data_IF_779330926228
#
_entry.id   IF_779330926228
#
_cell.length_a   1.000
_cell.length_b   1.000
_cell.length_c   1.000
_cell.angle_alpha   90.00
_cell.angle_beta   90.00
_cell.angle_gamma   90.00
#
_symmetry.space_group_name_H-M   'P 1'
#
loop_
_entity.id
_entity.type
_entity.pdbx_description
1 polymer ?
#
# COMPACT_ATOMS: atom_id res chain seq x y z
N UNK A 1 -19.61 -47.62 -48.49
CA UNK A 1 -18.75 -46.39 -48.70
C UNK A 1 -19.02 -46.19 -46.76
N UNK A 2 -18.03 -45.93 -46.59
CA UNK A 2 -17.91 -44.93 -45.28
C UNK A 2 -17.06 -43.43 -45.63
N UNK A 3 -17.41 -42.38 -45.55
CA UNK A 3 -17.42 -41.25 -45.85
C UNK A 3 -16.26 -40.52 -44.29
N UNK A 4 -15.24 -40.42 -44.55
CA UNK A 4 -14.13 -39.52 -43.04
C UNK A 4 -14.49 -38.46 -43.48
N UNK A 5 -15.41 -37.90 -42.80
CA UNK A 5 -14.86 -35.68 -42.86
C UNK A 5 -13.72 -36.38 -41.84
N UNK A 6 -12.23 -35.39 -41.72
CA UNK A 6 -11.45 -34.79 -41.55
C UNK A 6 -11.75 -33.42 -40.97
N UNK A 7 -11.91 -33.16 -39.99
CA UNK A 7 -12.06 -31.59 -39.46
C UNK A 7 -10.70 -31.27 -39.10
N UNK A 8 -10.49 -30.18 -40.37
CA UNK A 8 -9.08 -29.55 -40.68
C UNK A 8 -9.09 -28.09 -39.13
N UNK A 9 -8.82 -28.31 -38.31
CA UNK A 9 -8.63 -27.32 -37.27
C UNK A 9 -7.29 -26.54 -37.96
N UNK A 10 -8.39 -25.18 -38.57
CA UNK A 10 -7.32 -23.91 -38.89
C UNK A 10 -6.92 -23.29 -37.27
N UNK A 11 -5.68 -23.61 -37.15
CA UNK A 11 -5.02 -22.44 -36.00
C UNK A 11 -4.59 -21.08 -36.16
N UNK A 12 -5.90 -20.40 -36.15
CA UNK A 12 -5.59 -19.25 -36.23
C UNK A 12 -4.45 -18.30 -35.58
N UNK A 13 -3.70 -17.76 -36.43
CA UNK A 13 -2.15 -17.81 -36.18
C UNK A 13 -2.47 -15.85 -35.78
N UNK A 14 -2.25 -15.32 -34.41
CA UNK A 14 -2.37 -13.78 -33.97
C UNK A 14 -0.93 -13.36 -34.24
N UNK A 15 -1.02 -12.41 -35.12
CA UNK A 15 0.10 -11.51 -35.11
C UNK A 15 0.63 -10.71 -34.04
N UNK A 16 1.60 -10.71 -33.40
CA UNK A 16 1.88 -10.11 -32.13
C UNK A 16 1.35 -8.52 -32.51
N UNK A 17 0.77 -7.86 -31.91
CA UNK A 17 0.59 -6.23 -31.77
C UNK A 17 1.24 -5.40 -31.13
N UNK A 18 1.93 -4.84 -31.01
CA UNK A 18 2.58 -3.72 -30.32
C UNK A 18 1.34 -2.70 -30.19
N UNK A 19 1.35 -1.97 -28.76
CA UNK A 19 0.70 -0.92 -28.05
C UNK A 19 1.06 -0.10 -27.07
N UNK A 20 1.89 1.36 -27.90
CA UNK A 20 1.90 2.15 -27.53
C UNK A 20 1.48 2.99 -26.61
N UNK A 21 2.06 3.52 -25.44
CA UNK A 21 1.53 3.81 -24.11
C UNK A 21 2.81 5.40 -23.93
N UNK A 22 1.86 6.61 -23.69
CA UNK A 22 2.55 7.61 -23.67
C UNK A 22 2.62 7.71 -22.03
N UNK A 23 3.68 7.82 -21.48
CA UNK A 23 4.05 8.24 -19.86
C UNK A 23 4.43 9.30 -19.80
N UNK A 24 3.18 10.18 -19.25
CA UNK A 24 3.42 11.51 -19.16
C UNK A 24 3.29 12.24 -20.55
N UNK A 25 2.39 13.46 -20.69
CA UNK A 25 2.67 14.29 -21.70
C UNK A 25 4.04 15.06 -21.93
N UNK A 26 4.43 15.22 -23.74
CA UNK A 26 5.12 15.94 -24.17
C UNK A 26 5.53 17.16 -23.34
N UNK A 27 4.40 17.82 -23.05
CA UNK A 27 4.43 19.12 -22.30
C UNK A 27 4.22 18.70 -20.36
N UNK A 28 4.77 17.63 -20.28
CA UNK A 28 4.49 17.53 -18.80
C UNK A 28 3.50 16.93 -18.04
N UNK A 29 2.35 16.50 -18.46
CA UNK A 29 1.22 16.59 -18.51
C UNK A 29 0.83 15.16 -17.75
N UNK A 30 0.20 14.90 -16.54
CA UNK A 30 -0.19 14.09 -15.86
C UNK A 30 -1.06 12.44 -16.36
N UNK A 31 -0.61 11.87 -17.48
CA UNK A 31 -1.48 10.60 -17.64
C UNK A 31 -1.00 9.33 -18.89
N UNK A 32 -1.27 8.37 -18.46
CA UNK A 32 -1.31 7.49 -19.71
C UNK A 32 -2.48 7.51 -20.75
N UNK A 33 -1.57 7.89 -22.43
CA UNK A 33 -2.38 8.25 -23.38
C UNK A 33 -1.74 7.06 -24.41
N UNK A 34 -2.51 5.89 -25.00
CA UNK A 34 -4.38 5.78 -24.30
C UNK A 34 -4.29 5.48 -23.05
N UNK A 35 -5.27 5.84 -22.40
CA UNK A 35 -5.33 5.25 -20.99
C UNK A 35 -6.19 3.53 -20.86
N UNK A 36 -6.53 3.46 -21.84
CA UNK A 36 -6.66 1.97 -22.01
C UNK A 36 -6.03 1.41 -23.50
N UNK A 37 -6.22 -0.10 -23.30
CA UNK A 37 -6.11 -0.75 -24.66
C UNK A 37 -6.55 -2.08 -24.63
N UNK A 38 -6.89 -2.79 -26.04
CA UNK A 38 -7.68 -4.08 -26.10
C UNK A 38 -6.41 -5.04 -26.82
N UNK A 39 -5.67 -5.53 -25.74
CA UNK A 39 -4.64 -6.25 -26.22
C UNK A 39 -5.09 -7.69 -25.82
N UNK A 40 -4.26 -8.51 -26.70
CA UNK A 40 -4.75 -10.04 -26.73
C UNK A 40 -3.26 -10.65 -26.32
N UNK A 41 -3.76 -12.13 -25.71
CA UNK A 41 -2.46 -12.31 -25.43
C UNK A 41 -1.08 -12.58 -26.70
N UNK A 42 -0.21 -12.77 -26.02
CA UNK A 42 1.07 -12.44 -27.20
C UNK A 42 0.91 -10.91 -27.23
N UNK A 43 0.62 -10.10 -27.13
CA UNK A 43 0.87 -8.56 -27.70
C UNK A 43 2.11 -8.10 -26.37
N UNK A 44 2.41 -6.61 -26.86
CA UNK A 44 3.36 -6.08 -25.96
C UNK A 44 2.30 -4.57 -25.75
N UNK A 45 2.63 -4.20 -24.32
CA UNK A 45 2.60 -2.59 -24.28
C UNK A 45 3.80 -2.38 -23.65
N UNK A 46 3.83 -0.94 -24.86
CA UNK A 46 4.90 -0.16 -24.57
C UNK A 46 5.08 0.96 -23.98
N UNK A 47 4.99 1.21 -23.16
CA UNK A 47 5.35 2.52 -22.21
C UNK A 47 6.66 3.33 -22.75
N UNK A 48 6.22 4.34 -23.39
CA UNK A 48 7.07 5.74 -23.58
C UNK A 48 6.90 6.71 -22.69
N UNK A 49 8.33 6.91 -21.75
CA UNK A 49 8.61 7.96 -20.83
C UNK A 49 8.50 9.53 -21.17
N UNK A 50 7.44 10.35 -20.92
CA UNK A 50 8.04 11.55 -21.37
C UNK A 50 8.15 12.89 -20.36
N UNK A 51 8.89 14.07 -20.50
CA UNK A 51 9.17 14.93 -19.32
C UNK A 51 8.81 14.45 -18.29
N UNK A 52 8.98 14.93 -17.50
CA UNK A 52 8.91 15.02 -15.69
C UNK A 52 9.35 13.16 -15.33
N UNK A 53 9.00 13.04 -13.70
CA UNK A 53 8.92 11.68 -13.55
C UNK A 53 7.92 10.64 -13.24
N UNK A 54 8.02 9.21 -13.60
CA UNK A 54 6.91 8.84 -13.86
C UNK A 54 7.09 7.76 -13.26
N UNK A 55 6.22 6.41 -13.22
CA UNK A 55 6.54 4.99 -13.15
C UNK A 55 4.87 4.18 -13.96
N UNK A 56 5.60 3.02 -14.11
CA UNK A 56 4.94 2.02 -14.47
C UNK A 56 4.56 0.99 -13.32
N UNK A 57 3.49 0.97 -12.70
CA UNK A 57 3.47 0.33 -11.17
C UNK A 57 1.78 -0.62 -11.43
N UNK A 58 2.19 -1.71 -11.46
CA UNK A 58 1.15 -2.93 -11.88
C UNK A 58 0.74 -2.77 -10.19
N UNK A 59 -1.12 -2.15 -9.90
CA UNK A 59 -1.76 -2.52 -8.70
C UNK A 59 -2.99 -3.58 -9.11
N UNK A 60 -3.62 -3.74 -8.54
CA UNK A 60 -4.98 -4.52 -8.67
C UNK A 60 -6.53 -3.24 -8.70
N UNK A 61 -7.47 -3.81 -9.13
CA UNK A 61 -8.47 -3.23 -9.53
C UNK A 61 -9.34 -1.99 -8.13
N UNK A 62 -9.09 -3.44 -6.76
CA UNK A 62 -9.43 -2.91 -5.69
C UNK A 62 -8.51 -1.75 -5.07
N UNK A 63 -7.13 -1.41 -5.44
CA UNK A 63 -6.23 -0.94 -4.73
C UNK A 63 -5.26 -0.25 -5.68
N UNK A 64 -6.14 0.56 -6.11
CA UNK A 64 -5.62 1.55 -7.39
C UNK A 64 -4.10 1.76 -7.75
N UNK A 65 -4.04 2.53 -6.53
CA UNK A 65 -3.08 3.80 -5.80
C UNK A 65 -2.10 2.95 -5.12
N UNK A 66 -2.28 1.13 -5.03
CA UNK A 66 -1.08 0.79 -4.07
C UNK A 66 -0.32 -0.66 -5.20
N UNK A 67 0.77 -0.79 -4.67
CA UNK A 67 1.59 -1.75 -5.62
C UNK A 67 1.16 -3.22 -5.25
N UNK A 68 0.40 -3.85 -6.17
CA UNK A 68 0.24 -5.12 -5.96
C UNK A 68 1.66 -6.16 -5.93
N UNK A 69 1.33 -7.25 -5.06
CA UNK A 69 2.37 -8.31 -4.63
C UNK A 69 2.57 -9.04 -5.69
N UNK A 70 4.15 -9.22 -6.00
CA UNK A 70 4.43 -10.16 -7.35
C UNK A 70 4.26 -9.46 -8.14
N UNK A 71 3.44 -8.01 -8.45
CA UNK A 71 3.27 -7.17 -9.84
C UNK A 71 4.65 -6.65 -10.24
N UNK A 72 4.24 -6.01 -11.48
CA UNK A 72 5.48 -5.57 -12.22
C UNK A 72 5.85 -3.85 -11.49
N UNK A 73 6.79 -3.44 -11.83
CA UNK A 73 6.80 -1.68 -11.45
C UNK A 73 8.76 -1.11 -12.31
N UNK A 74 8.40 -0.55 -13.53
CA UNK A 74 9.51 0.45 -14.03
C UNK A 74 10.18 0.47 -13.34
N UNK A 75 9.79 1.27 -12.14
CA UNK A 75 10.78 2.39 -11.18
C UNK A 75 10.88 3.54 -11.17
N UNK A 76 11.05 4.34 -11.65
CA UNK A 76 11.10 5.60 -11.76
C UNK A 76 11.97 6.32 -12.28
N UNK A 77 11.26 6.58 -13.91
CA UNK A 77 12.30 6.93 -15.15
C UNK A 77 11.81 8.85 -15.24
N UNK A 78 12.97 9.39 -14.72
CA UNK A 78 12.66 11.07 -14.54
C UNK A 78 13.35 11.60 -16.41
N UNK A 79 12.51 12.09 -16.78
CA UNK A 79 12.75 12.83 -17.95
C UNK A 79 13.24 14.39 -17.70
N UNK A 80 13.86 15.03 -18.70
CA UNK A 80 14.25 16.08 -18.76
C UNK A 80 12.85 16.65 -19.84
N UNK A 81 12.35 17.84 -19.99
CA UNK A 81 12.04 18.42 -21.20
C UNK A 81 13.01 18.34 -22.30
N UNK A 82 12.09 18.20 -23.37
CA UNK A 82 13.19 18.72 -24.96
C UNK A 82 13.77 17.38 -24.97
N UNK A 83 13.78 16.07 -24.38
CA UNK A 83 14.31 15.49 -24.56
C UNK A 83 13.71 14.19 -25.71
N UNK A 84 14.46 13.94 -26.80
CA UNK A 84 14.20 13.35 -27.90
C UNK A 84 14.18 11.41 -27.75
N UNK A 85 15.01 11.15 -27.28
CA UNK A 85 15.02 9.78 -27.12
C UNK A 85 14.84 9.17 -25.78
N UNK A 86 13.22 8.67 -25.63
CA UNK A 86 12.56 8.48 -24.22
C UNK A 86 12.77 7.42 -24.07
N UNK A 87 12.84 7.28 -22.54
CA UNK A 87 13.34 5.99 -22.14
C UNK A 87 11.94 4.95 -22.27
N UNK A 88 11.64 3.79 -22.35
CA UNK A 88 10.44 2.73 -22.34
C UNK A 88 10.60 1.39 -21.73
N UNK A 89 9.33 1.49 -21.34
CA UNK A 89 9.10 0.02 -20.14
C UNK A 89 7.94 -0.83 -20.98
N UNK A 90 8.71 -2.60 -20.69
CA UNK A 90 7.59 -2.91 -21.83
C UNK A 90 7.24 -3.90 -20.97
N UNK A 91 5.86 -4.60 -21.09
CA UNK A 91 4.83 -5.57 -20.77
C UNK A 91 4.29 -6.49 -21.60
N UNK A 92 4.66 -7.88 -21.52
CA UNK A 92 3.97 -8.84 -22.25
C UNK A 92 3.12 -8.93 -21.90
N UNK A 93 1.68 -9.26 -22.45
CA UNK A 93 0.27 -9.54 -22.11
C UNK A 93 0.13 -11.11 -22.28
N UNK A 94 0.44 -11.51 -21.03
CA UNK A 94 0.41 -13.10 -20.75
C UNK A 94 -1.05 -13.51 -20.91
N UNK A 95 -2.15 -12.90 -20.86
CA UNK A 95 -3.99 -13.20 -20.78
C UNK A 95 -4.71 -12.19 -20.71
N UNK A 96 -5.62 -12.45 -21.32
CA UNK A 96 -6.68 -11.01 -21.56
C UNK A 96 -7.30 -11.21 -20.41
N UNK A 97 -7.11 -11.19 -18.67
CA UNK A 97 -7.54 -10.56 -18.12
C UNK A 97 -6.62 -9.10 -17.82
N UNK A 98 -7.46 -8.52 -16.88
CA UNK A 98 -7.31 -7.04 -16.82
C UNK A 98 -6.07 -7.09 -15.91
N UNK A 99 -5.36 -6.12 -16.72
CA UNK A 99 -4.28 -5.27 -15.80
C UNK A 99 -4.17 -4.17 -15.41
N UNK A 100 -3.84 -3.75 -14.11
CA UNK A 100 -4.08 -2.33 -13.58
C UNK A 100 -3.07 -1.79 -13.41
N UNK A 101 -2.68 -0.63 -13.67
CA UNK A 101 -1.58 -0.23 -13.95
C UNK A 101 -1.67 1.76 -13.44
N UNK A 102 -0.53 2.23 -12.48
CA UNK A 102 -0.82 3.52 -11.40
C UNK A 102 0.55 4.10 -11.62
N UNK A 103 0.54 5.72 -11.88
CA UNK A 103 1.68 5.88 -11.47
C UNK A 103 1.77 6.57 -10.17
N UNK A 104 2.98 5.95 -9.40
CA UNK A 104 3.15 5.89 -7.74
C UNK A 104 3.93 7.33 -7.70
N UNK A 105 4.13 8.02 -8.00
CA UNK A 105 4.79 9.49 -8.13
C UNK A 105 3.87 10.51 -6.57
N UNK A 106 4.62 10.92 -6.36
CA UNK A 106 3.82 11.76 -5.30
C UNK A 106 2.72 10.85 -4.47
N UNK A 107 2.59 9.51 -4.13
CA UNK A 107 2.03 8.54 -3.21
C UNK A 107 1.63 9.12 -2.36
N UNK A 108 0.54 9.18 -1.25
CA UNK A 108 0.67 9.74 -0.47
C UNK A 108 0.37 11.21 0.14
N UNK A 109 0.59 11.85 -0.97
CA UNK A 109 0.31 13.33 -0.81
C UNK A 109 -0.67 13.93 -1.37
N UNK A 110 -1.22 15.19 -1.15
CA UNK A 110 -1.96 16.33 -2.26
C UNK A 110 -1.37 16.00 -3.64
N UNK A 111 -0.24 15.90 -4.30
CA UNK A 111 0.52 15.87 -5.64
C UNK A 111 0.04 14.40 -6.02
N UNK A 112 -0.18 13.20 -5.90
CA UNK A 112 0.04 12.24 -6.10
C UNK A 112 -0.89 11.92 -7.77
N UNK A 113 0.16 11.25 -8.27
CA UNK A 113 -0.26 11.27 -9.66
C UNK A 113 -1.60 10.40 -10.14
N UNK A 114 -1.78 9.16 -9.65
CA UNK A 114 -2.84 8.21 -9.30
C UNK A 114 -3.89 8.94 -8.55
N UNK A 115 -3.93 9.64 -7.53
CA UNK A 115 -4.88 10.14 -7.13
C UNK A 115 -5.29 11.66 -7.49
N UNK A 116 -4.36 11.83 -8.84
CA UNK A 116 -4.65 12.63 -10.07
C UNK A 116 -5.69 12.37 -11.06
N UNK A 117 -5.68 10.93 -11.25
CA UNK A 117 -6.22 10.00 -12.11
C UNK A 117 -5.58 9.27 -13.00
N UNK A 118 -3.81 9.28 -12.71
CA UNK A 118 -2.41 8.96 -13.55
C UNK A 118 -3.00 7.45 -13.83
N UNK A 119 -3.88 6.64 -14.02
CA UNK A 119 -3.95 5.20 -14.00
C UNK A 119 -3.97 4.85 -15.59
N UNK A 120 -3.97 3.16 -15.88
CA UNK A 120 -4.16 2.60 -17.14
C UNK A 120 -4.53 1.59 -16.78
N UNK A 121 -5.11 0.97 -18.04
CA UNK A 121 -5.78 -0.46 -17.78
C UNK A 121 -5.35 -1.12 -19.21
N UNK A 122 -4.86 -2.37 -19.11
CA UNK A 122 -5.43 -3.34 -20.43
C UNK A 122 -6.15 -3.71 -19.99
N UNK A 123 -7.24 -4.02 -21.21
CA UNK A 123 -8.52 -5.00 -21.09
C UNK A 123 -9.47 -5.23 -20.09
N UNK A 124 -9.52 -4.04 -19.61
CA UNK A 124 -10.97 -3.64 -18.80
C UNK A 124 -12.16 -3.77 -19.32
N UNK A 125 -13.07 -3.90 -18.80
CA UNK A 125 -14.56 -4.13 -18.72
C UNK A 125 -14.89 -3.28 -19.53
N UNK A 126 -15.67 -3.54 -20.45
CA UNK A 126 -16.63 -2.10 -21.04
C UNK A 126 -17.19 -1.52 -20.51
N UNK A 127 -18.05 -0.02 -20.69
CA UNK A 127 -18.29 1.04 -19.89
C UNK A 127 -19.91 0.44 -19.48
N UNK A 128 -19.45 1.06 -18.01
CA UNK A 128 -20.42 0.46 -17.16
C UNK A 128 -20.64 -0.95 -16.43
N UNK A 129 -19.39 -1.84 -16.98
CA UNK A 129 -19.03 -2.90 -15.98
C UNK A 129 -18.38 -2.63 -15.28
N UNK A 130 -18.85 -3.58 -13.83
CA UNK A 130 -18.40 -3.51 -12.23
C UNK A 130 -16.54 -3.17 -12.44
N UNK A 131 -15.81 -3.63 -13.44
CA UNK A 131 -14.42 -3.99 -13.32
C UNK A 131 -14.34 -2.59 -14.62
N UNK A 132 -14.84 -1.71 -15.16
CA UNK A 132 -14.50 -1.00 -16.13
C UNK A 132 -13.53 0.00 -15.77
N UNK A 133 -12.76 0.79 -16.65
CA UNK A 133 -11.81 2.39 -16.89
C UNK A 133 -12.10 2.91 -15.93
N UNK A 134 -13.02 3.39 -15.91
CA UNK A 134 -13.78 4.76 -15.38
C UNK A 134 -14.22 4.64 -14.29
N UNK A 135 -14.77 3.37 -13.97
CA UNK A 135 -14.70 2.49 -12.46
C UNK A 135 -13.17 2.79 -11.10
N UNK A 136 -12.17 1.97 -12.29
CA UNK A 136 -11.13 2.33 -11.47
C UNK A 136 -10.22 3.57 -11.55
N UNK A 137 -10.63 4.41 -12.23
CA UNK A 137 -9.96 5.86 -12.65
C UNK A 137 -10.34 6.29 -11.13
N UNK A 138 -12.26 6.46 -11.26
CA UNK A 138 -12.73 7.18 -10.08
C UNK A 138 -12.17 6.46 -8.72
N UNK A 139 -12.13 5.41 -8.49
CA UNK A 139 -11.22 4.47 -7.33
C UNK A 139 -9.84 4.95 -6.89
N UNK A 140 -8.99 5.43 -7.90
CA UNK A 140 -8.02 5.77 -7.96
C UNK A 140 -7.77 7.68 -7.56
N UNK A 141 -8.56 8.44 -7.96
CA UNK A 141 -9.14 9.43 -7.45
C UNK A 141 -10.07 9.55 -6.29
N UNK A 142 -10.70 9.08 -5.79
CA UNK A 142 -11.06 8.92 -4.29
C UNK A 142 -10.10 8.28 -3.79
N UNK A 143 -8.83 7.67 -3.84
CA UNK A 143 -7.57 7.33 -2.98
C UNK A 143 -7.00 7.85 -2.69
N UNK A 144 -6.57 8.79 -4.29
CA UNK A 144 -5.61 9.83 -3.67
C UNK A 144 -6.31 11.47 -3.25
N UNK A 145 -7.51 11.67 -2.88
CA UNK A 145 -8.31 12.53 -2.34
C UNK A 145 -8.35 12.28 -1.11
N UNK A 146 -8.72 10.89 -0.51
CA UNK A 146 -8.37 10.42 0.96
C UNK A 146 -6.91 10.61 1.34
N UNK A 147 -5.89 10.47 0.56
CA UNK A 147 -4.76 11.05 0.97
C UNK A 147 -4.24 12.18 1.15
N UNK A 148 -4.76 12.79 0.34
CA UNK A 148 -4.77 14.96 0.41
C UNK A 148 -5.03 15.29 1.31
N UNK A 149 -6.72 14.98 1.59
CA UNK A 149 -7.46 15.70 2.92
C UNK A 149 -6.53 15.68 4.35
N UNK A 150 -6.11 14.34 4.46
CA UNK A 150 -5.33 13.66 5.99
C UNK A 150 -4.14 14.92 5.75
N UNK A 151 -3.61 15.57 4.72
CA UNK A 151 -2.48 16.32 4.49
C UNK A 151 -2.76 17.35 4.86
N UNK A 152 -4.46 18.06 4.39
CA UNK A 152 -4.64 19.14 4.81
C UNK A 152 -5.08 19.49 6.04
N UNK A 153 -5.49 18.60 6.87
CA UNK A 153 -6.34 18.59 8.00
C UNK A 153 -5.00 19.02 9.12
N UNK A 154 -4.26 19.14 8.79
CA UNK A 154 -3.09 19.97 10.06
C UNK A 154 -3.66 20.76 10.72
N UNK A 155 -4.52 21.80 9.40
CA UNK A 155 -4.63 23.45 9.90
C UNK A 155 -5.86 24.35 10.18
N UNK A 156 -7.23 23.46 9.65
CA UNK A 156 -7.98 23.79 9.73
C UNK A 156 -9.13 22.47 9.44
N UNK A 157 -10.10 21.98 10.81
CA UNK A 157 -11.36 22.58 10.28
C UNK A 157 -12.51 22.33 11.92
N UNK A 158 -13.32 22.91 12.40
CA UNK A 158 -14.34 23.13 13.34
C UNK A 158 -15.33 22.14 12.07
N UNK A 159 -15.84 21.44 12.99
CA UNK A 159 -17.38 20.42 12.43
C UNK A 159 -18.20 20.34 13.47
N UNK A 160 -19.74 20.70 13.46
CA UNK A 160 -20.70 20.51 14.04
C UNK A 160 -21.40 19.89 14.51
N UNK A 161 -20.63 18.77 15.00
CA UNK A 161 -21.16 17.30 15.54
C UNK A 161 -20.65 16.74 16.88
N UNK A 162 -20.89 16.80 17.71
CA UNK A 162 -19.96 16.33 19.11
C UNK A 162 -19.13 14.98 18.81
N UNK A 163 -18.54 15.26 18.43
CA UNK A 163 -17.03 14.35 18.39
C UNK A 163 -16.62 14.22 19.63
N UNK A 164 -16.29 12.84 19.80
CA UNK A 164 -15.84 12.21 21.08
C UNK A 164 -14.52 12.22 20.52
N UNK A 165 -13.54 13.03 20.97
CA UNK A 165 -12.28 13.32 20.56
C UNK A 165 -11.48 12.64 21.70
N UNK A 166 -10.37 11.85 21.20
CA UNK A 166 -9.99 11.13 21.84
C UNK A 166 -8.33 11.58 21.82
N UNK A 167 -7.74 11.29 23.11
CA UNK A 167 -6.12 11.99 23.38
C UNK A 167 -4.95 10.81 22.76
N UNK A 168 -4.32 10.88 22.07
CA UNK A 168 -2.96 9.94 22.28
C UNK A 168 -2.97 9.35 23.46
N UNK A 169 -2.02 7.86 23.73
CA UNK A 169 -1.86 7.74 24.37
C UNK A 169 -0.34 8.37 25.83
N UNK A 170 -0.41 9.03 25.05
CA UNK A 170 1.44 10.33 25.50
C UNK A 170 0.60 11.91 25.12
N UNK A 171 1.53 12.56 25.25
CA UNK A 171 1.68 13.92 24.85
C UNK A 171 -0.12 14.56 25.19
N UNK A 172 -0.41 15.79 24.14
CA UNK A 172 -1.55 16.06 24.05
C UNK A 172 -1.96 16.10 22.72
N UNK A 173 -1.71 14.85 21.69
CA UNK A 173 -2.08 14.85 20.49
C UNK A 173 -3.37 14.52 20.40
N UNK A 174 -4.57 15.01 19.89
CA UNK A 174 -5.90 14.44 19.36
C UNK A 174 -5.53 13.26 18.35
N UNK A 175 -6.25 12.32 18.76
CA UNK A 175 -6.39 11.00 17.33
C UNK A 175 -8.02 10.44 17.37
N UNK A 176 -8.64 10.58 16.31
CA UNK A 176 -9.89 9.62 15.92
C UNK A 176 -10.33 8.76 17.06
N UNK A 177 -11.68 8.45 17.19
CA UNK A 177 -12.23 7.28 17.52
C UNK A 177 -11.50 6.30 17.20
N UNK A 178 -10.81 5.04 17.95
CA UNK A 178 -10.71 3.53 18.34
C UNK A 178 -12.15 2.88 16.80
N UNK A 179 -11.38 2.55 15.87
CA UNK A 179 -12.71 1.77 15.00
C UNK A 179 -13.48 0.76 15.93
N UNK A 180 -15.08 0.65 15.99
CA UNK A 180 -15.49 -0.75 16.76
C UNK A 180 -15.16 -1.78 15.93
N UNK A 181 -14.75 -2.65 16.50
CA UNK A 181 -14.26 -4.63 16.31
C UNK A 181 -15.50 -4.98 15.79
N UNK A 182 -15.88 -5.47 15.13
CA UNK A 182 -17.43 -6.09 14.85
C UNK A 182 -16.53 -7.36 14.83
N UNK A 183 -17.08 -8.57 15.66
CA UNK A 183 -16.42 -9.83 15.25
C UNK A 183 -17.34 -10.41 14.48
N UNK A 184 -16.70 -11.01 13.32
CA UNK A 184 -17.00 -11.82 12.43
C UNK A 184 -16.76 -13.19 12.41
N UNK A 185 -17.81 -13.82 12.51
CA UNK A 185 -17.51 -15.55 12.08
C UNK A 185 -17.88 -16.36 10.33
N UNK A 186 -16.92 -16.36 10.16
CA UNK A 186 -17.21 -16.73 8.49
C UNK A 186 -16.47 -18.15 8.09
N UNK A 187 -17.17 -18.88 7.50
CA UNK A 187 -16.76 -20.39 6.63
C UNK A 187 -15.60 -19.80 5.41
N UNK A 188 -14.50 -20.52 6.01
CA UNK A 188 -13.48 -19.89 4.60
C UNK A 188 -13.46 -21.43 3.63
N UNK A 189 -13.34 -20.98 2.41
CA UNK A 189 -12.83 -21.93 1.58
C UNK A 189 -11.69 -21.87 0.57
N UNK A 190 -10.87 -22.66 0.67
CA UNK A 190 -9.26 -22.17 0.24
C UNK A 190 -9.14 -23.82 -0.17
N UNK A 191 -8.73 -24.06 -1.66
CA UNK A 191 -7.71 -25.06 -1.72
C UNK A 191 -8.49 -26.71 -1.14
N UNK A 192 -10.01 -26.94 -1.50
CA UNK A 192 -10.78 -27.64 -1.01
C UNK A 192 -10.81 -28.23 0.47
N UNK A 193 -9.81 -27.65 1.32
CA UNK A 193 -10.17 -26.98 3.23
C UNK A 193 -11.61 -25.92 3.00
N UNK A 194 -11.84 -26.90 4.47
CA UNK A 194 -12.98 -25.48 5.01
C UNK A 194 -12.77 -25.63 6.47
N UNK A 195 -12.94 -24.37 6.63
CA UNK A 195 -13.12 -24.24 8.71
C UNK A 195 -13.65 -23.22 8.91
N UNK A 196 -14.21 -23.05 9.96
CA UNK A 196 -15.03 -21.73 10.41
C UNK A 196 -13.94 -20.90 10.94
N UNK A 197 -13.92 -19.77 11.33
CA UNK A 197 -12.71 -18.59 11.86
C UNK A 197 -13.48 -17.20 12.43
N UNK A 198 -13.83 -17.15 13.61
CA UNK A 198 -13.55 -15.88 14.04
C UNK A 198 -12.95 -15.12 14.05
N UNK A 199 -13.00 -13.65 14.03
CA UNK A 199 -12.11 -12.69 13.93
C UNK A 199 -12.49 -11.41 14.33
N UNK A 200 -11.91 -10.45 14.47
CA UNK A 200 -12.49 -9.03 14.85
C UNK A 200 -12.17 -8.29 13.03
N UNK A 201 -12.93 -8.05 12.69
CA UNK A 201 -13.01 -6.95 11.55
C UNK A 201 -13.53 -5.54 11.77
N UNK A 202 -12.72 -4.52 10.86
CA UNK A 202 -13.57 -3.25 10.61
C UNK A 202 -14.03 -2.99 9.60
N UNK A 203 -14.78 -1.59 9.23
CA UNK A 203 -15.25 -1.46 8.31
C UNK A 203 -14.08 -0.97 7.46
N UNK A 204 -14.21 -1.18 6.01
CA UNK A 204 -12.91 -1.27 5.04
C UNK A 204 -11.55 -1.98 5.31
N UNK A 205 -11.32 -3.26 6.24
CA UNK A 205 -10.77 -3.80 6.09
C UNK A 205 -10.47 -5.22 4.91
N UNK A 206 -9.24 -5.57 4.54
CA UNK A 206 -9.55 -6.67 3.72
C UNK A 206 -10.38 -8.26 4.15
N UNK A 207 -10.81 -8.58 3.28
CA UNK A 207 -11.42 -9.97 3.34
C UNK A 207 -10.44 -10.94 4.08
N UNK A 208 -10.92 -11.80 4.75
CA UNK A 208 -10.56 -12.56 6.13
C UNK A 208 -9.77 -13.97 5.27
N UNK A 209 -10.46 -14.56 3.78
CA UNK A 209 -10.64 -15.82 3.01
C UNK A 209 -8.27 -15.22 2.34
N UNK A 210 -7.66 -16.44 3.04
CA UNK A 210 -6.35 -16.40 2.77
C UNK A 210 -6.52 -16.84 1.36
N UNK A 211 -5.21 -16.21 0.33
CA UNK A 211 -5.47 -16.60 -1.24
C UNK A 211 -5.00 -18.06 -1.01
N UNK A 212 -4.44 -18.59 -0.17
CA UNK A 212 -3.95 -20.12 -0.07
C UNK A 212 -3.27 -20.38 1.28
N UNK A 213 -3.59 -22.20 1.73
CA UNK A 213 -3.57 -22.44 2.99
C UNK A 213 -2.36 -22.42 3.22
N UNK A 214 -0.68 -21.68 2.76
CA UNK A 214 0.24 -21.84 2.87
C UNK A 214 0.70 -19.99 2.94
N UNK A 215 -0.18 -19.23 2.51
CA UNK A 215 -0.52 -17.77 2.96
C UNK A 215 0.67 -17.23 2.13
N UNK A 216 0.41 -15.99 1.47
CA UNK A 216 1.28 -14.92 0.80
C UNK A 216 2.35 -15.10 1.73
N UNK A 217 3.88 -14.22 1.07
CA UNK A 217 4.79 -13.80 1.95
C UNK A 217 5.05 -12.65 1.49
N UNK A 218 4.90 -11.32 2.54
CA UNK A 218 4.98 -9.97 1.91
C UNK A 218 6.79 -9.20 2.74
N UNK A 219 7.44 -9.12 1.89
CA UNK A 219 8.52 -8.76 2.32
C UNK A 219 8.26 -7.29 2.41
N UNK A 220 9.09 -6.52 3.34
CA UNK A 220 9.66 -5.60 4.27
C UNK A 220 11.14 -5.10 3.95
N UNK A 221 11.31 -4.39 3.43
CA UNK A 221 13.08 -3.92 3.59
C UNK A 221 12.83 -2.71 5.15
N UNK A 222 13.34 -3.24 5.59
CA UNK A 222 13.84 -2.25 7.05
C UNK A 222 15.18 -1.62 7.20
N UNK A 223 14.99 -0.24 7.06
CA UNK A 223 16.54 0.71 6.77
C UNK A 223 17.25 0.15 5.38
N UNK A 224 18.60 1.08 5.13
CA UNK A 224 19.13 0.62 3.94
C UNK A 224 19.55 2.02 4.06
N UNK A 225 19.99 2.52 2.61
CA UNK A 225 19.73 3.80 2.09
C UNK A 225 19.18 4.72 2.55
N UNK A 226 17.73 4.92 3.15
CA UNK A 226 16.51 5.75 4.05
C UNK A 226 16.28 5.28 5.12
N UNK A 227 16.25 6.05 5.87
CA UNK A 227 14.98 5.74 7.43
C UNK A 227 13.75 5.46 7.07
N UNK A 228 13.17 4.26 6.65
CA UNK A 228 12.11 4.05 5.96
C UNK A 228 11.84 2.50 6.45
N UNK A 229 10.64 2.29 6.14
CA UNK A 229 9.89 0.71 6.02
C UNK A 229 9.61 1.25 4.37
N UNK A 230 10.26 -0.07 3.43
CA UNK A 230 9.98 -0.69 2.20
C UNK A 230 9.50 -1.22 1.95
N UNK A 231 7.60 -1.89 1.76
CA UNK A 231 6.98 -0.46 1.63
C UNK A 231 6.41 -0.14 2.25
N UNK A 232 5.53 1.11 2.69
CA UNK A 232 5.52 1.40 4.36
C UNK A 232 4.07 1.18 4.41
N UNK A 233 3.56 0.14 4.56
CA UNK A 233 2.45 0.10 4.55
C UNK A 233 2.09 -1.39 3.66
N UNK A 234 1.14 -2.88 4.33
CA UNK A 234 0.50 -3.90 3.11
C UNK A 234 -0.56 -4.07 3.59
N UNK A 235 -1.58 -4.83 2.67
CA UNK A 235 -2.67 -5.31 2.56
C UNK A 235 -2.05 -6.94 2.72
N UNK A 236 -2.71 -7.60 4.35
CA UNK A 236 -2.36 -9.30 3.52
C UNK A 236 -3.36 -9.81 4.99
N UNK A 237 -4.10 -11.25 4.11
CA UNK A 237 -4.91 -11.69 4.34
C UNK A 237 -4.31 -12.71 5.86
N UNK A 238 -5.10 -13.31 6.82
CA UNK A 238 -4.90 -14.50 7.83
C UNK A 238 -3.76 -15.46 6.94
N UNK A 239 -3.15 -15.71 7.87
CA UNK A 239 -1.91 -16.72 7.25
C UNK A 239 -0.95 -16.23 6.66
N UNK A 240 -0.64 -15.40 6.11
CA UNK A 240 0.38 -14.22 5.36
C UNK A 240 0.90 -13.73 6.54
N UNK A 241 2.39 -14.04 5.70
CA UNK A 241 3.63 -13.49 6.81
C UNK A 241 4.28 -12.64 6.24
N UNK A 242 4.37 -11.37 7.43
CA UNK A 242 5.56 -10.43 7.07
C UNK A 242 6.91 -10.29 7.43
N UNK A 243 7.54 -10.41 6.39
CA UNK A 243 9.02 -10.76 6.61
C UNK A 243 9.87 -9.20 6.58
N UNK A 244 10.23 -9.05 7.33
CA UNK A 244 11.21 -7.86 7.84
C UNK A 244 12.70 -8.22 7.42
N UNK A 245 13.02 -7.74 6.36
CA UNK A 245 14.24 -8.14 5.92
C UNK A 245 15.44 -6.59 6.14
N UNK A 246 16.44 -6.61 7.23
CA UNK A 246 17.23 -5.79 7.68
C UNK A 246 18.14 -5.55 7.08
N UNK A 247 18.29 -4.06 6.34
CA UNK A 247 19.16 -2.99 6.18
C UNK A 247 19.93 -2.89 6.79
N UNK A 248 21.24 -2.27 6.08
CA UNK A 248 22.39 -1.99 6.61
C UNK A 248 21.72 -0.51 7.65
N UNK A 249 22.94 -0.16 8.91
CA UNK A 249 22.29 0.15 10.31
C UNK A 249 21.61 -0.62 11.39
N UNK A 250 20.97 0.04 12.37
CA UNK A 250 20.78 -0.96 13.33
C UNK A 250 18.99 -0.21 13.47
N UNK A 251 17.70 -1.33 13.47
CA UNK A 251 16.35 -1.02 13.24
C UNK A 251 16.27 -1.64 13.81
N UNK A 252 14.31 -1.52 14.10
CA UNK A 252 13.62 -2.73 14.71
C UNK A 252 12.64 -3.15 13.87
N UNK A 253 11.48 -4.09 14.01
CA UNK A 253 10.29 -4.06 13.92
C UNK A 253 9.91 -4.04 15.08
N UNK A 254 9.05 -3.27 15.73
CA UNK A 254 8.30 -3.52 17.08
C UNK A 254 6.54 -3.02 17.07
N UNK A 255 5.87 -3.63 17.44
CA UNK A 255 4.52 -3.81 17.45
C UNK A 255 4.13 -2.52 18.35
N UNK A 256 3.39 -1.20 18.17
CA UNK A 256 2.71 -0.25 18.45
C UNK A 256 0.76 -0.42 18.86
N UNK A 257 0.24 0.58 19.18
CA UNK A 257 -1.04 0.95 18.63
C UNK A 257 -1.18 2.28 18.04
N UNK A 258 -2.18 2.51 17.52
CA UNK A 258 -2.25 3.73 16.38
C UNK A 258 -2.27 5.17 17.30
N UNK A 259 -2.72 5.16 18.59
CA UNK A 259 -2.65 5.86 19.70
C UNK A 259 -1.89 5.83 20.30
N UNK A 260 -0.41 5.29 20.48
CA UNK A 260 0.89 5.36 21.09
C UNK A 260 1.98 4.78 19.79
N UNK A 261 2.25 5.64 18.97
CA UNK A 261 2.39 5.41 17.58
C UNK A 261 4.64 4.45 17.65
N UNK A 262 4.98 5.11 18.60
CA UNK A 262 6.15 5.10 19.43
C UNK A 262 6.53 4.22 21.05
N UNK A 263 5.32 3.90 21.18
CA UNK A 263 5.74 3.04 22.59
C UNK A 263 5.43 1.50 22.31
N UNK A 264 6.24 0.46 22.69
CA UNK A 264 5.65 -0.83 22.56
C UNK A 264 4.42 -1.00 23.09
N UNK A 265 3.60 -1.97 22.29
CA UNK A 265 2.12 -2.24 22.65
C UNK A 265 2.48 -3.52 23.99
N UNK A 266 1.62 -3.83 24.45
CA UNK A 266 1.46 -4.89 25.56
C UNK A 266 1.35 -6.02 25.48
N UNK A 267 1.89 -7.30 25.40
CA UNK A 267 1.84 -8.51 24.62
C UNK A 267 2.29 -7.99 23.06
N UNK A 268 2.54 -7.26 22.84
CA UNK A 268 3.31 -6.86 20.97
C UNK A 268 4.08 -7.57 20.76
N UNK A 269 4.51 -7.80 19.71
CA UNK A 269 5.89 -8.33 18.72
C UNK A 269 7.08 -7.32 19.45
N UNK A 270 8.36 -7.67 19.28
CA UNK A 270 9.44 -6.45 19.34
C UNK A 270 10.60 -7.45 18.70
N UNK A 271 11.44 -7.39 17.49
CA UNK A 271 12.57 -7.71 16.95
C UNK A 271 13.49 -7.89 17.32
N UNK A 272 13.71 -6.88 18.78
CA UNK A 272 14.82 -6.13 19.45
C UNK A 272 15.33 -5.73 18.30
N UNK A 273 16.72 -5.10 18.76
CA UNK A 273 17.94 -4.58 18.35
C UNK A 273 18.86 -5.93 17.86
N UNK A 274 18.45 -7.01 17.41
CA UNK A 274 18.95 -8.30 17.16
C UNK A 274 19.92 -8.18 15.48
N UNK A 275 19.28 -7.38 14.82
CA UNK A 275 19.71 -7.36 13.54
C UNK A 275 20.44 -6.01 12.92
N UNK A 276 21.36 -5.53 13.34
CA UNK A 276 21.96 -4.61 13.27
C UNK A 276 22.74 -5.48 12.03
N UNK A 277 22.71 -4.45 10.77
CA UNK A 277 23.77 -4.73 9.48
C UNK A 277 24.92 -3.66 9.29
N UNK A 278 26.04 -4.19 9.01
CA UNK A 278 26.88 -3.64 8.84
C UNK A 278 26.84 -2.88 7.18
N UNK A 279 27.41 -2.01 7.00
CA UNK A 279 27.50 -1.01 5.37
C UNK A 279 27.30 -1.70 4.18
N UNK A 280 28.30 -2.64 4.56
CA UNK A 280 28.63 -3.52 3.20
C UNK A 280 28.59 -5.01 3.79
N UNK A 281 27.03 -4.88 4.10
CA UNK A 281 26.82 -6.06 4.32
C UNK A 281 25.92 -6.48 2.81
N UNK A 282 26.17 -7.72 2.22
CA UNK A 282 25.30 -8.68 1.24
C UNK A 282 24.86 -9.76 1.67
N UNK A 283 24.30 -9.88 2.93
CA UNK A 283 23.30 -10.72 3.53
C UNK A 283 22.87 -10.15 4.48
N UNK A 284 21.00 -10.47 4.74
CA UNK A 284 20.11 -9.66 5.41
C UNK A 284 19.17 -10.09 6.19
N UNK A 285 19.54 -10.07 7.10
CA UNK A 285 18.61 -10.91 8.40
C UNK A 285 17.59 -10.70 8.43
N UNK A 286 16.03 -11.61 8.94
CA UNK A 286 14.92 -11.27 8.81
C UNK A 286 14.19 -11.71 9.99
N UNK A 287 13.13 -10.98 10.40
CA UNK A 287 11.99 -11.09 11.20
C UNK A 287 10.82 -11.26 10.59
N UNK A 288 10.26 -12.91 11.36
CA UNK A 288 8.79 -13.15 10.34
C UNK A 288 7.62 -12.71 11.39
N UNK A 289 6.45 -11.97 10.65
CA UNK A 289 4.85 -11.69 11.64
C UNK A 289 4.18 -12.78 10.70
N UNK A 290 2.91 -13.59 11.47
CA UNK A 290 2.36 -14.37 11.01
C UNK A 290 1.42 -13.32 11.27
N UNK A 291 0.41 -13.07 10.13
CA UNK A 291 -1.36 -12.42 10.14
C UNK A 291 -2.10 -13.52 10.49
N UNK A 292 -2.82 -12.87 11.24
CA UNK A 292 -3.90 -13.84 12.43
C UNK A 292 -5.09 -13.41 12.22
N UNK A 293 -5.13 -11.99 11.48
CA UNK A 293 -6.51 -11.82 11.33
C UNK A 293 -6.57 -10.28 10.15
N UNK A 294 -7.61 -9.72 9.82
CA UNK A 294 -7.47 -8.26 9.25
C UNK A 294 -7.34 -7.13 10.25
N UNK A 295 -6.79 -7.41 11.39
CA UNK A 295 -7.36 -5.91 12.20
C UNK A 295 -5.55 -4.86 11.59
N UNK A 296 -5.72 -3.77 11.41
CA UNK A 296 -4.55 -3.07 11.89
C UNK A 296 -3.44 -3.31 12.69
N UNK A 297 -2.27 -3.61 12.04
CA UNK A 297 -1.00 -4.13 12.56
C UNK A 297 -0.01 -2.65 12.58
N UNK A 298 -0.01 -1.81 13.56
CA UNK A 298 0.81 -0.48 13.96
C UNK A 298 2.28 -0.83 14.58
N UNK A 299 3.44 -0.58 13.64
CA UNK A 299 4.67 -1.13 14.11
C UNK A 299 5.75 0.16 13.80
N UNK A 300 6.81 0.22 14.77
CA UNK A 300 7.75 1.10 14.29
C UNK A 300 8.96 1.07 14.64
N UNK A 301 10.09 1.77 14.50
CA UNK A 301 11.56 1.17 14.68
C UNK A 301 11.61 2.19 16.32
N UNK A 302 12.27 1.65 17.07
CA UNK A 302 12.37 2.33 18.38
C UNK A 302 14.03 2.83 18.62
N UNK A 303 14.66 2.75 17.88
CA UNK A 303 16.04 3.57 17.39
C UNK A 303 16.27 4.80 17.87
N UNK A 304 16.54 5.40 19.00
CA UNK A 304 16.73 6.81 19.94
C UNK A 304 17.75 6.98 19.33
N UNK A 305 18.83 6.62 18.99
CA UNK A 305 20.46 7.12 18.42
C UNK A 305 21.16 6.46 17.85
N UNK A 306 21.64 7.72 17.09
CA UNK A 306 21.43 9.10 17.24
C UNK A 306 20.96 9.75 16.88
N UNK A 307 19.42 9.57 16.69
CA UNK A 307 18.07 10.27 16.95
C UNK A 307 17.02 9.41 16.57
N UNK A 308 15.69 9.62 17.13
CA UNK A 308 14.76 8.92 16.94
C UNK A 308 14.10 8.41 16.18
N UNK A 309 13.86 7.48 15.45
CA UNK A 309 13.37 7.11 14.37
C UNK A 309 12.28 7.12 13.95
N UNK A 310 11.38 6.47 14.88
CA UNK A 310 10.10 6.83 15.10
C UNK A 310 9.37 8.28 15.15
N UNK A 311 9.71 8.98 15.78
CA UNK A 311 9.64 10.59 16.08
C UNK A 311 10.29 11.07 14.25
N UNK A 312 10.91 10.34 13.59
CA UNK A 312 11.35 11.28 11.89
C UNK A 312 10.54 10.28 10.96
N UNK A 313 9.74 9.76 11.81
CA UNK A 313 8.60 8.94 10.49
C UNK A 313 8.76 7.75 10.10
N UNK A 314 9.21 7.03 10.89
CA UNK A 314 10.12 5.66 10.59
C UNK A 314 8.55 4.62 11.22
N UNK A 315 7.99 4.24 10.63
CA UNK A 315 6.52 3.77 10.86
C UNK A 315 5.70 2.94 10.02
N UNK A 316 5.50 1.87 9.80
CA UNK A 316 5.11 0.83 9.31
C UNK A 316 3.36 0.21 9.58
N UNK A 317 2.86 0.39 8.38
CA UNK A 317 1.16 -0.29 8.77
C UNK A 317 1.17 -1.72 8.02
N UNK A 318 0.10 -2.52 8.78
CA UNK A 318 -0.39 -4.00 7.95
C UNK A 318 -1.71 -3.66 7.97
N UNK A 319 -2.77 -3.77 7.20
CA UNK A 319 -4.03 -3.85 6.80
C UNK A 319 -4.70 -2.56 7.32
N UNK A 320 -4.12 -1.32 7.70
CA UNK A 320 -4.47 0.04 7.64
C UNK A 320 -5.58 0.25 6.56
N UNK A 321 -6.82 1.20 7.27
CA UNK A 321 -7.66 1.57 6.50
C UNK A 321 -7.70 2.98 5.75
N UNK A 322 -7.11 2.96 4.36
CA UNK A 322 -5.98 3.90 3.59
C UNK A 322 -7.21 4.89 3.77
N UNK A 323 -8.70 4.72 3.45
CA UNK A 323 -9.90 5.83 3.18
C UNK A 323 -10.61 6.21 4.75
N UNK A 324 -9.65 5.40 6.09
CA UNK A 324 -10.02 5.74 7.42
C UNK A 324 -9.80 7.20 7.78
N UNK A 325 -10.27 7.69 8.84
CA UNK A 325 -8.94 8.62 9.71
C UNK A 325 -7.75 8.06 10.56
N UNK A 326 -8.00 6.58 10.88
CA UNK A 326 -6.76 5.71 11.13
C UNK A 326 -6.17 4.92 10.08
N UNK A 327 -5.79 6.10 9.03
CA UNK A 327 -4.76 5.01 7.93
C UNK A 327 -3.44 5.29 8.10
N UNK A 328 -2.33 4.98 7.32
CA UNK A 328 -1.07 4.51 7.37
C UNK A 328 -0.14 6.58 8.18
N UNK A 329 -1.07 7.65 6.70
CA UNK A 329 -0.64 8.56 6.68
C UNK A 329 -0.89 9.02 8.37
N UNK A 330 -1.74 8.95 8.93
CA UNK A 330 -1.95 9.79 9.85
C UNK A 330 -0.89 8.75 11.18
N UNK A 331 -1.34 7.68 10.83
CA UNK A 331 0.25 7.24 12.02
C UNK A 331 1.66 8.17 11.94
N UNK A 332 1.68 7.87 10.76
CA UNK A 332 3.25 8.73 10.81
C UNK A 332 3.20 9.66 11.22
N UNK A 333 2.40 10.86 10.37
CA UNK A 333 1.72 11.86 11.40
C UNK A 333 2.34 12.08 12.77
N UNK A 334 1.32 11.26 13.26
CA UNK A 334 0.62 11.49 15.08
C UNK A 334 2.49 11.22 15.62
N UNK A 335 3.34 9.75 14.74
CA UNK A 335 4.74 9.63 15.14
C UNK A 335 5.25 10.81 15.68
N UNK A 336 5.55 11.47 13.92
CA UNK A 336 6.64 12.77 13.84
C UNK A 336 6.10 13.74 14.98
N UNK A 337 4.99 13.86 15.08
CA UNK A 337 3.99 15.08 16.00
C UNK A 337 4.54 15.11 17.22
N UNK A 338 4.00 13.45 17.93
CA UNK A 338 4.61 13.14 19.40
C UNK A 338 6.25 13.22 19.46
N UNK A 339 6.79 12.84 18.45
CA UNK A 339 8.65 12.89 18.63
C UNK A 339 9.25 11.98 19.58
N UNK A 340 8.97 10.83 19.25
CA UNK A 340 9.42 9.73 19.85
C UNK A 340 8.24 9.10 21.21
N UNK A 341 8.66 9.19 22.58
CA UNK A 341 8.37 9.19 23.41
C UNK A 341 8.51 10.06 24.62
N UNK A 342 9.10 10.84 23.74
CA UNK A 342 10.03 12.41 25.04
C UNK A 342 8.95 13.44 25.06
N UNK A 343 7.57 13.40 24.56
CA UNK A 343 6.98 14.58 25.12
C UNK A 343 6.35 14.04 26.08
N UNK A 344 6.86 14.46 27.58
CA UNK A 344 6.43 14.74 28.96
C UNK A 344 4.61 14.99 29.17
N UNK A 345 4.21 14.47 28.67
CA UNK A 345 2.86 15.18 29.57
C UNK A 345 3.20 16.04 30.62
N UNK A 346 3.12 17.22 31.23
CA UNK A 346 3.28 18.19 31.94
C UNK A 346 1.81 17.59 33.04
N UNK A 347 1.94 16.43 33.58
CA UNK A 347 1.21 15.64 35.00
C UNK A 347 0.48 16.77 35.59
N UNK A 348 -0.80 16.74 35.02
CA UNK A 348 -1.95 17.78 36.19
C UNK A 348 -2.30 16.61 37.12
N UNK A 349 -1.63 16.80 38.29
CA UNK A 349 -2.08 16.53 39.43
C UNK A 349 -3.16 16.39 39.81
N UNK A 350 -4.05 15.22 39.47
CA UNK A 350 -5.62 14.76 40.16
C UNK A 350 -5.75 15.36 41.77
N UNK A 351 -5.26 16.74 42.06
CA UNK A 351 -5.66 16.54 43.62
C UNK A 351 -7.24 16.40 43.85
N UNK A 352 -7.19 15.24 44.88
CA UNK A 352 -8.47 14.33 45.96
C UNK A 352 -9.49 15.77 46.44
N UNK A 353 -10.05 15.58 46.57
CA UNK A 353 -11.57 16.58 47.41
C UNK A 353 -11.32 15.34 48.21
N UNK A 354 -11.43 15.42 49.61
CA UNK A 354 -11.97 14.22 50.91
C UNK A 354 -13.58 15.02 51.15
N UNK A 355 -14.40 13.84 51.35
CA UNK A 355 -15.28 13.55 51.60
C UNK A 355 -16.50 14.12 51.49
#
# INVERSE_FOLDING_TARGET
SLLSVGLVVLSSVHAQQVWDVTVGGPNGETVFNPTTVNAKEGDQIVFHFNPKNHTVTQSTFAQPCSKMDGGFDSNFFPVAVGTSDLPTYNVTVNSTTPIWVYCRQGAGTPNSHCGLGMVFAANPGGDGAANSFVNFQNAAKAQGASSASTAASSTAYASTSPATTYTAAYGTATVPPPPEIVTVTETITVEGSSWTTTYGSYPGSPDATPASLQGNVHKVIVGGTNLTFDPPFVSASPRDTIVFEFHQKNHTATQSTFDAPCKKMDGGFDSAFDFAVAANASSFPTFNVTVNDTAPIWVYCRQTNPADHCGAGMVFAVNSVESSQRNFAAFQALAEKLNGTSSSGTGSSSASAPS
#
